data_IF_768317535368
#
_entry.id   IF_768317535368
#
_cell.length_a   1.000
_cell.length_b   1.000
_cell.length_c   1.000
_cell.angle_alpha   90.00
_cell.angle_beta   90.00
_cell.angle_gamma   90.00
#
_symmetry.space_group_name_H-M   'P 1'
#
loop_
_entity.id
_entity.type
_entity.pdbx_description
1 polymer ?
#
# COMPACT_ATOMS: atom_id res chain seq x y z
N UNK A 1 18.03 7.46 14.24
CA UNK A 1 18.90 7.44 13.00
C UNK A 1 19.20 8.02 12.12
N UNK A 2 20.47 8.75 12.08
CA UNK A 2 20.50 9.93 11.63
C UNK A 2 20.56 9.24 10.14
N UNK A 3 20.61 9.97 8.87
CA UNK A 3 20.16 9.06 7.37
C UNK A 3 21.93 9.03 6.83
N UNK A 4 22.29 8.16 7.05
CA UNK A 4 23.55 7.87 6.60
C UNK A 4 23.99 8.01 4.95
N UNK A 5 23.11 7.30 4.03
CA UNK A 5 23.18 7.78 2.85
C UNK A 5 22.58 9.59 2.65
N UNK A 6 22.16 10.61 3.60
CA UNK A 6 21.82 11.51 3.16
C UNK A 6 23.29 12.51 3.55
N UNK A 7 24.04 12.42 4.78
CA UNK A 7 25.29 12.20 5.22
C UNK A 7 26.17 11.88 4.17
N UNK A 8 26.06 10.41 3.44
CA UNK A 8 27.06 10.53 2.14
C UNK A 8 27.08 11.34 1.25
N UNK A 9 25.87 11.44 0.73
CA UNK A 9 25.34 12.22 -0.49
C UNK A 9 26.15 13.95 -0.08
N UNK A 10 25.84 14.19 1.38
CA UNK A 10 26.38 15.70 1.51
C UNK A 10 28.24 15.67 1.99
N UNK A 11 28.55 14.51 2.62
CA UNK A 11 29.96 14.06 2.78
C UNK A 11 30.60 14.15 1.51
N UNK A 12 29.85 13.28 0.22
CA UNK A 12 30.84 13.63 -1.01
C UNK A 12 30.71 14.93 -1.68
N UNK A 13 29.27 15.68 -1.12
CA UNK A 13 29.61 17.01 -1.79
C UNK A 13 30.39 18.17 -1.42
N UNK A 14 30.71 17.86 -0.03
CA UNK A 14 31.92 18.77 1.25
C UNK A 14 33.30 18.32 0.30
N UNK A 15 33.71 16.41 0.06
CA UNK A 15 34.75 16.54 -0.11
C UNK A 15 35.28 16.80 -1.78
N UNK A 16 33.89 17.45 -2.84
CA UNK A 16 34.44 17.17 -3.96
C UNK A 16 34.08 18.49 -4.38
N UNK A 17 33.87 19.69 -3.60
CA UNK A 17 33.59 21.50 -3.76
C UNK A 17 35.36 22.01 -3.99
N UNK A 18 35.19 21.54 -5.30
CA UNK A 18 35.65 23.40 -5.98
C UNK A 18 34.41 23.82 -7.21
N UNK A 19 33.77 22.19 -7.67
CA UNK A 19 33.15 22.71 -9.10
C UNK A 19 32.06 22.07 -9.81
N UNK A 20 31.30 21.70 -8.39
CA UNK A 20 29.59 21.60 -8.86
C UNK A 20 28.79 22.71 -8.79
N UNK A 21 27.91 23.12 -10.20
CA UNK A 21 27.23 24.39 -9.62
C UNK A 21 25.99 24.31 -9.05
N UNK A 22 25.67 24.87 -8.29
CA UNK A 22 23.82 24.84 -7.64
C UNK A 22 22.94 24.49 -8.45
N UNK A 23 22.86 24.13 -9.68
CA UNK A 23 22.17 23.55 -11.01
C UNK A 23 22.48 22.05 -10.79
N UNK A 24 23.56 21.76 -10.78
CA UNK A 24 24.05 19.76 -10.56
C UNK A 24 23.12 19.35 -9.32
N UNK A 25 23.40 20.27 -8.36
CA UNK A 25 22.93 20.00 -7.01
C UNK A 25 20.99 19.49 -6.51
N UNK A 26 20.78 20.58 -7.52
CA UNK A 26 19.13 20.68 -7.61
C UNK A 26 18.65 19.29 -8.73
N UNK A 27 19.48 19.21 -9.52
CA UNK A 27 19.30 18.23 -10.55
C UNK A 27 19.38 16.82 -9.42
N UNK A 28 20.22 16.49 -8.90
CA UNK A 28 20.61 15.21 -8.12
C UNK A 28 19.63 15.27 -6.87
N UNK A 29 19.10 16.04 -6.34
CA UNK A 29 18.11 16.12 -5.39
C UNK A 29 16.77 16.06 -6.12
N UNK A 30 16.66 16.30 -6.85
CA UNK A 30 15.17 16.18 -7.85
C UNK A 30 15.08 14.92 -8.30
N UNK A 31 16.22 14.30 -8.97
CA UNK A 31 16.12 12.67 -8.95
C UNK A 31 15.94 11.96 -8.30
N UNK A 32 16.37 12.10 -7.08
CA UNK A 32 16.33 11.51 -5.95
C UNK A 32 14.97 11.49 -4.99
N UNK A 33 14.19 12.89 -5.43
CA UNK A 33 13.08 12.80 -4.98
C UNK A 33 12.15 12.42 -5.63
N UNK A 34 11.97 12.10 -6.86
CA UNK A 34 11.34 11.41 -8.26
C UNK A 34 11.46 9.76 -8.17
N UNK A 35 12.54 9.22 -7.41
CA UNK A 35 13.02 8.00 -7.42
C UNK A 35 12.26 7.53 -6.35
N UNK A 36 12.17 8.59 -5.26
CA UNK A 36 11.66 7.98 -3.98
C UNK A 36 10.28 8.04 -3.99
N UNK A 37 9.29 9.00 -4.64
CA UNK A 37 8.38 9.18 -5.13
C UNK A 37 7.72 7.73 -6.09
N UNK A 38 8.58 6.90 -7.14
CA UNK A 38 8.76 6.40 -8.00
C UNK A 38 8.16 4.89 -6.65
N UNK A 39 8.62 5.09 -5.73
CA UNK A 39 8.64 3.97 -4.79
C UNK A 39 7.09 3.67 -4.06
N UNK A 40 6.50 5.00 -3.94
CA UNK A 40 5.03 4.81 -3.29
C UNK A 40 4.47 4.61 -4.48
N UNK A 41 4.70 5.40 -5.23
CA UNK A 41 3.47 4.62 -7.13
C UNK A 41 4.01 3.58 -6.85
N UNK A 42 5.18 2.53 -7.52
CA UNK A 42 4.97 1.25 -7.10
C UNK A 42 3.99 0.48 -6.54
N UNK A 43 4.35 0.59 -5.01
CA UNK A 43 3.22 -0.06 -4.25
C UNK A 43 1.78 -0.26 -4.38
N UNK A 44 1.55 1.47 -4.57
CA UNK A 44 0.16 1.72 -4.98
C UNK A 44 -0.26 0.97 -6.28
N UNK A 45 0.58 0.54 -7.54
CA UNK A 45 0.24 -0.18 -8.31
C UNK A 45 0.06 -1.38 -8.20
N UNK A 46 0.70 -2.31 -7.48
CA UNK A 46 0.93 -3.56 -7.17
C UNK A 46 -0.57 -3.73 -6.00
N UNK A 47 -0.77 -2.97 -5.01
CA UNK A 47 -2.26 -2.68 -4.68
C UNK A 47 -3.32 -2.48 -5.65
N UNK A 48 -3.08 -1.62 -6.77
CA UNK A 48 -4.17 -1.57 -7.41
C UNK A 48 -4.66 -3.15 -8.15
N UNK A 49 -3.52 -3.42 -8.93
CA UNK A 49 -3.38 -5.14 -9.71
C UNK A 49 -3.86 -5.88 -8.72
N UNK A 50 -3.42 -6.27 -7.41
CA UNK A 50 -4.17 -7.05 -6.62
C UNK A 50 -5.56 -6.79 -6.84
N UNK A 51 -6.33 -5.60 -6.14
CA UNK A 51 -7.12 -5.40 -5.99
C UNK A 51 -8.73 -5.60 -7.22
N UNK A 52 -7.74 -5.83 -8.29
CA UNK A 52 -8.46 -6.08 -9.52
C UNK A 52 -8.23 -7.60 -9.79
N UNK A 53 -7.18 -8.05 -9.39
CA UNK A 53 -7.00 -9.24 -9.69
C UNK A 53 -8.12 -10.52 -9.05
N UNK A 54 -8.28 -9.75 -7.72
CA UNK A 54 -9.08 -10.11 -6.77
C UNK A 54 -10.53 -10.19 -7.19
N UNK A 55 -10.80 -8.93 -7.64
CA UNK A 55 -12.25 -8.94 -8.10
C UNK A 55 -13.05 -9.87 -9.34
N UNK A 56 -11.92 -9.72 -10.45
CA UNK A 56 -11.82 -10.75 -11.08
C UNK A 56 -11.94 -12.02 -10.80
N UNK A 57 -11.27 -12.74 -9.70
CA UNK A 57 -11.78 -13.58 -9.06
C UNK A 57 -12.66 -13.97 -8.23
N UNK A 58 -13.38 -13.07 -7.60
CA UNK A 58 -14.18 -13.02 -6.90
C UNK A 58 -15.88 -13.11 -8.23
N UNK A 59 -15.82 -12.12 -9.22
CA UNK A 59 -17.03 -12.13 -10.26
C UNK A 59 -16.70 -13.55 -10.41
N UNK A 60 -15.86 -14.18 -11.33
CA UNK A 60 -15.99 -15.95 -11.98
C UNK A 60 -16.59 -16.61 -10.97
N UNK A 61 -15.89 -16.49 -10.00
CA UNK A 61 -16.31 -17.81 -8.52
C UNK A 61 -17.81 -17.66 -8.53
N UNK A 62 -18.18 -16.49 -8.41
CA UNK A 62 -19.59 -15.85 -7.81
C UNK A 62 -20.91 -16.71 -9.06
N UNK A 63 -20.15 -16.61 -9.95
CA UNK A 63 -21.06 -16.84 -11.68
C UNK A 63 -21.34 -18.13 -11.55
N UNK A 64 -20.16 -19.22 -10.89
CA UNK A 64 -20.14 -20.56 -10.96
C UNK A 64 -20.49 -20.90 -9.84
N UNK A 65 -20.75 -20.60 -8.60
CA UNK A 65 -22.05 -20.59 -7.93
C UNK A 65 -23.23 -20.11 -7.12
N UNK A 66 -23.69 -19.99 -8.62
CA UNK A 66 -25.05 -19.14 -7.96
C UNK A 66 -26.19 -19.90 -6.95
N UNK A 67 -25.80 -21.18 -7.30
CA UNK A 67 -26.99 -22.07 -6.11
C UNK A 67 -26.92 -21.66 -4.81
N UNK A 68 -25.38 -21.12 -4.06
CA UNK A 68 -24.65 -21.16 -2.54
C UNK A 68 -24.78 -19.30 -2.14
N UNK A 69 -26.18 -19.04 -1.67
CA UNK A 69 -26.86 -17.53 -1.40
C UNK A 69 -25.62 -17.02 -0.07
N UNK A 70 -25.02 -17.92 0.54
CA UNK A 70 -23.89 -17.62 1.90
C UNK A 70 -23.08 -17.37 1.10
N UNK A 71 -22.19 -18.10 0.34
CA UNK A 71 -21.13 -18.10 -0.58
C UNK A 71 -21.06 -16.45 -1.40
N UNK A 72 -21.84 -16.45 -2.13
CA UNK A 72 -22.06 -14.94 -3.18
C UNK A 72 -22.64 -13.81 -1.68
N UNK A 73 -22.96 -13.99 -0.54
CA UNK A 73 -23.23 -13.05 0.44
C UNK A 73 -21.51 -12.40 0.72
N UNK A 74 -20.78 -13.23 1.18
CA UNK A 74 -19.65 -13.71 1.09
C UNK A 74 -18.56 -12.76 0.35
N UNK A 75 -18.89 -13.34 -0.30
CA UNK A 75 -18.20 -12.49 -2.06
C UNK A 75 -18.37 -10.94 -2.34
N UNK A 76 -19.86 -10.96 -2.42
CA UNK A 76 -20.30 -9.39 -2.43
C UNK A 76 -19.92 -8.57 -1.13
N UNK A 77 -19.60 -8.87 0.17
CA UNK A 77 -18.63 -8.31 1.07
C UNK A 77 -17.80 -8.11 1.13
N UNK A 78 -17.05 -9.13 0.39
CA UNK A 78 -15.52 -8.98 0.39
C UNK A 78 -15.47 -8.26 -0.73
N UNK A 79 -15.74 -8.27 -2.42
CA UNK A 79 -15.51 -7.19 -3.35
C UNK A 79 -16.32 -5.75 -2.77
N UNK A 80 -16.78 -5.38 -2.01
CA UNK A 80 -17.31 -3.85 -1.75
C UNK A 80 -16.15 -3.50 -1.13
N UNK A 81 -15.50 -4.80 -0.05
CA UNK A 81 -14.13 -4.12 0.57
C UNK A 81 -12.62 -3.83 -0.60
N UNK A 82 -12.58 -4.62 -1.44
CA UNK A 82 -11.87 -4.65 -2.59
C UNK A 82 -11.77 -3.42 -3.06
N UNK A 83 -12.97 -3.08 -4.02
CA UNK A 83 -13.71 -2.47 -4.55
C UNK A 83 -13.42 -1.10 -4.07
N UNK A 84 -13.58 -0.66 -2.57
CA UNK A 84 -13.45 0.65 -1.95
C UNK A 84 -11.68 0.90 -2.01
N UNK A 85 -10.88 -0.60 -1.70
CA UNK A 85 -9.89 -0.59 -1.93
C UNK A 85 -9.10 0.05 -3.23
N UNK A 86 -9.79 -0.85 -4.25
CA UNK A 86 -9.36 -0.42 -5.78
C UNK A 86 -9.44 1.07 -6.18
N UNK A 87 -10.94 1.48 -5.88
CA UNK A 87 -11.34 3.04 -5.94
C UNK A 87 -10.17 4.14 -5.49
N UNK A 88 -9.86 3.49 -4.08
CA UNK A 88 -8.88 4.53 -3.21
C UNK A 88 -7.32 4.65 -3.40
N UNK A 89 -7.17 3.23 -4.09
CA UNK A 89 -5.65 3.05 -4.98
C UNK A 89 -5.44 3.85 -6.16
N UNK A 90 -6.71 3.79 -7.48
CA UNK A 90 -6.81 4.56 -7.97
C UNK A 90 -6.44 6.16 -7.95
N UNK A 91 -7.28 6.52 -7.21
CA UNK A 91 -7.63 8.18 -6.23
C UNK A 91 -6.23 8.52 -6.53
N UNK A 92 -5.79 7.68 -5.54
CA UNK A 92 -4.53 7.14 -4.87
C UNK A 92 -3.08 7.85 -5.94
N UNK A 93 -3.07 6.75 -6.78
CA UNK A 93 -2.07 6.71 -7.71
C UNK A 93 -1.77 7.94 -8.55
N UNK A 94 -3.43 8.28 -9.12
CA UNK A 94 -3.33 9.62 -10.04
C UNK A 94 -2.97 11.04 -9.23
N UNK A 95 -3.51 11.26 -7.68
CA UNK A 95 -2.96 12.32 -7.22
C UNK A 95 -1.67 12.47 -7.23
N UNK A 96 -0.45 10.86 -6.64
CA UNK A 96 0.71 11.52 -6.71
C UNK A 96 1.41 11.46 -8.44
N UNK A 97 0.70 10.90 -8.85
CA UNK A 97 1.24 10.96 -10.66
C UNK A 97 1.25 12.53 -11.34
N UNK A 98 0.05 12.91 -10.61
CA UNK A 98 -0.54 14.63 -11.23
C UNK A 98 1.05 15.45 -10.89
N UNK A 99 1.67 15.56 -12.18
CA UNK A 99 3.06 16.33 -12.20
C UNK A 99 2.23 18.16 -12.82
N UNK A 100 2.56 18.85 -12.05
CA UNK A 100 2.16 20.35 -12.01
C UNK A 100 3.86 20.87 -13.08
N UNK A 101 3.79 20.46 -13.97
CA UNK A 101 5.26 20.96 -14.50
C UNK A 101 6.01 22.37 -14.75
N UNK A 102 4.53 23.42 -14.12
CA UNK A 102 4.69 24.78 -14.08
C UNK A 102 4.67 24.88 -12.54
N UNK A 103 4.97 24.05 -11.19
CA UNK A 103 5.12 24.51 -10.07
C UNK A 103 6.79 24.01 -9.75
N UNK A 104 7.24 25.20 -8.84
CA UNK A 104 8.46 25.03 -8.35
C UNK A 104 8.92 23.74 -7.59
N UNK A 105 9.90 23.05 -7.98
CA UNK A 105 9.91 22.01 -7.17
C UNK A 105 10.16 21.79 -5.84
N UNK A 106 10.13 22.81 -5.21
CA UNK A 106 9.87 22.66 -3.80
C UNK A 106 8.26 23.26 -3.38
N UNK A 107 7.40 23.69 -4.21
CA UNK A 107 5.92 23.64 -3.61
C UNK A 107 5.24 21.98 -3.88
N UNK A 108 5.80 21.67 -5.50
CA UNK A 108 5.23 20.66 -5.64
C UNK A 108 5.83 19.30 -4.95
N UNK A 109 6.95 19.22 -4.45
CA UNK A 109 7.41 18.69 -3.28
C UNK A 109 6.59 18.68 -1.90
N UNK A 110 6.38 19.64 -1.37
CA UNK A 110 5.35 19.86 -0.45
C UNK A 110 4.06 19.05 -0.17
N UNK A 111 3.28 19.81 -1.70
CA UNK A 111 2.21 19.14 -1.77
C UNK A 111 2.49 17.09 -1.76
N UNK A 112 3.08 17.12 -2.24
CA UNK A 112 2.89 15.49 -2.25
C UNK A 112 3.70 14.98 -0.62
N UNK A 113 4.00 15.85 0.00
CA UNK A 113 4.64 15.23 1.83
C UNK A 113 3.18 15.52 2.52
N UNK A 114 2.78 16.45 2.13
CA UNK A 114 1.23 16.71 2.68
C UNK A 114 0.33 15.55 1.95
N UNK A 115 0.34 14.91 1.06
CA UNK A 115 -0.85 14.55 1.00
C UNK A 115 -0.50 12.54 1.39
N UNK A 116 1.18 12.54 1.14
CA UNK A 116 1.61 11.27 1.77
C UNK A 116 1.47 11.30 3.34
N UNK A 117 1.87 12.41 3.99
CA UNK A 117 1.91 12.37 5.55
C UNK A 117 0.66 12.63 6.17
N UNK A 118 -0.77 12.60 5.19
CA UNK A 118 -1.61 12.82 5.57
C UNK A 118 -2.35 11.19 5.57
N UNK A 119 -1.93 10.15 5.03
CA UNK A 119 -2.56 9.23 4.99
C UNK A 119 -1.49 8.16 5.49
N UNK A 120 -0.46 8.54 5.77
CA UNK A 120 0.38 7.48 6.88
C UNK A 120 0.84 7.48 8.17
N UNK A 121 0.65 9.06 8.76
CA UNK A 121 0.78 9.24 9.86
C UNK A 121 -0.59 10.12 11.08
N UNK A 122 -1.86 10.17 9.89
CA UNK A 122 -3.03 10.39 10.33
C UNK A 122 -3.52 9.46 10.95
N UNK A 123 -4.95 9.70 11.89
CA UNK A 123 -5.94 9.02 12.67
C UNK A 123 -6.56 7.88 11.31
N UNK A 124 -6.34 8.20 10.22
CA UNK A 124 -6.85 7.19 9.62
C UNK A 124 -5.64 5.98 9.31
N UNK A 125 -4.27 5.96 9.59
CA UNK A 125 -3.56 5.58 9.15
C UNK A 125 -3.62 3.79 10.74
N UNK A 126 -4.98 4.29 11.34
CA UNK A 126 -4.93 2.83 12.18
C UNK A 126 -6.23 1.88 12.04
N UNK A 127 -6.71 2.32 10.94
CA UNK A 127 -7.83 1.30 10.29
C UNK A 127 -7.86 0.17 10.37
N UNK A 128 -7.01 -0.39 9.50
CA UNK A 128 -6.29 -1.64 9.06
C UNK A 128 -6.30 -2.65 10.05
N UNK A 129 -6.25 -1.99 11.15
CA UNK A 129 -6.00 -2.81 12.32
C UNK A 129 -7.57 -3.68 12.69
N UNK A 130 -8.58 -2.74 12.05
CA UNK A 130 -9.75 -3.22 12.11
C UNK A 130 -10.43 -4.19 11.43
N UNK A 131 -9.83 -3.37 10.16
CA UNK A 131 -10.52 -3.96 8.82
C UNK A 131 -10.10 -5.13 8.34
N UNK A 132 -8.61 -5.58 8.58
CA UNK A 132 -7.48 -6.25 8.43
C UNK A 132 -8.36 -8.19 9.09
N UNK A 133 -8.89 -8.27 10.07
CA UNK A 133 -9.71 -9.20 10.72
C UNK A 133 -10.83 -9.98 9.67
N UNK A 134 -11.89 -8.96 9.07
CA UNK A 134 -12.93 -9.51 8.92
C UNK A 134 -12.35 -9.45 7.12
N UNK A 135 -11.69 -8.91 6.62
CA UNK A 135 -11.20 -8.93 5.03
C UNK A 135 -10.56 -10.35 5.03
N UNK A 136 -9.86 -11.10 6.13
CA UNK A 136 -8.93 -12.00 6.28
C UNK A 136 -9.73 -13.11 6.07
N UNK A 137 -10.83 -13.07 6.95
CA UNK A 137 -11.65 -13.98 7.05
C UNK A 137 -12.94 -14.36 5.97
N UNK A 138 -13.41 -13.35 5.53
CA UNK A 138 -13.84 -13.23 3.95
C UNK A 138 -13.34 -13.88 2.76
N UNK A 139 -11.98 -13.58 2.98
CA UNK A 139 -10.98 -14.03 1.88
C UNK A 139 -10.71 -15.66 1.57
N UNK A 140 -10.33 -15.72 3.27
CA UNK A 140 -10.40 -17.33 2.94
C UNK A 140 -11.56 -18.10 3.11
N UNK A 141 -12.46 -17.95 3.44
CA UNK A 141 -13.66 -18.65 3.83
C UNK A 141 -14.00 -18.44 1.93
N UNK A 142 -13.86 -17.52 1.23
CA UNK A 142 -13.76 -17.25 -0.44
C UNK A 142 -13.11 -18.69 -0.79
N UNK A 143 -11.96 -18.29 -0.90
CA UNK A 143 -11.16 -19.20 -1.43
C UNK A 143 -11.09 -20.92 -1.19
N UNK A 144 -11.71 -21.03 -0.13
CA UNK A 144 -11.48 -22.86 1.00
C UNK A 144 -12.93 -22.75 0.28
N UNK A 145 -14.40 -22.30 0.20
CA UNK A 145 -15.12 -23.05 -0.01
C UNK A 145 -15.12 -22.81 -1.37
N UNK A 146 -14.90 -22.41 -2.25
CA UNK A 146 -14.47 -22.39 -3.98
C UNK A 146 -13.72 -23.79 -4.12
N UNK A 147 -12.41 -23.91 -3.13
CA UNK A 147 -11.83 -25.01 -3.48
C UNK A 147 -12.16 -26.41 -3.27
N UNK A 148 -12.71 -26.42 -1.83
CA UNK A 148 -13.24 -27.77 -1.55
C UNK A 148 -14.68 -27.99 -2.62
N UNK A 149 -15.29 -27.88 -3.35
CA UNK A 149 -16.53 -27.89 -4.31
C UNK A 149 -17.79 -27.85 -3.17
N UNK A 150 -17.60 -27.59 -1.56
CA UNK A 150 -18.70 -28.29 -0.89
C UNK A 150 -19.75 -26.79 -0.73
N UNK A 151 -20.56 -26.78 -0.53
CA UNK A 151 -21.20 -25.72 -0.40
C UNK A 151 -20.98 -24.68 1.24
N UNK A 152 -21.43 -23.47 0.96
CA UNK A 152 -20.41 -23.00 2.20
C UNK A 152 -21.15 -23.44 3.78
N UNK A 153 -22.27 -23.81 3.66
CA UNK A 153 -22.96 -24.26 4.95
C UNK A 153 -21.97 -25.98 5.37
N UNK A 154 -22.07 -26.64 4.59
CA UNK A 154 -21.46 -27.91 4.60
C UNK A 154 -19.74 -27.98 4.90
N UNK A 155 -19.35 -26.96 4.27
CA UNK A 155 -17.65 -26.54 4.63
C UNK A 155 -17.61 -25.99 6.32
N UNK A 156 -18.86 -25.09 6.65
CA UNK A 156 -18.76 -24.98 7.90
C UNK A 156 -19.37 -25.89 9.27
N UNK A 157 -19.72 -27.22 8.33
CA UNK A 157 -20.60 -28.48 9.63
C UNK A 157 -19.15 -29.47 9.10
N UNK A 158 -18.12 -29.26 8.46
CA UNK A 158 -17.16 -30.03 8.56
C UNK A 158 -15.87 -29.51 9.41
N UNK A 159 -15.66 -30.82 10.45
CA UNK A 159 -15.23 -30.67 11.52
C UNK A 159 -13.50 -29.64 11.16
N UNK A 160 -13.13 -30.68 10.36
CA UNK A 160 -11.61 -30.30 9.43
C UNK A 160 -11.56 -29.10 8.93
N UNK A 161 -12.45 -28.97 8.52
CA UNK A 161 -12.68 -27.57 7.99
C UNK A 161 -12.81 -25.77 8.80
N UNK A 162 -13.24 -26.66 10.09
CA UNK A 162 -13.36 -25.33 11.21
C UNK A 162 -12.26 -25.46 11.67
N UNK A 163 -11.82 -26.41 12.30
CA UNK A 163 -10.43 -26.56 12.98
C UNK A 163 -9.24 -26.02 11.96
N UNK A 164 -9.44 -26.00 10.71
CA UNK A 164 -8.66 -25.18 9.85
C UNK A 164 -8.25 -24.17 10.06
N UNK A 165 -9.69 -23.40 9.88
CA UNK A 165 -9.87 -22.14 9.86
C UNK A 165 -9.68 -21.52 11.19
N UNK A 166 -10.02 -22.46 12.78
CA UNK A 166 -9.64 -21.45 14.09
C UNK A 166 -7.99 -21.72 13.88
N UNK A 167 -7.25 -22.63 13.28
CA UNK A 167 -5.63 -22.58 13.47
C UNK A 167 -5.57 -21.49 12.27
N UNK A 168 -5.91 -21.21 10.98
CA UNK A 168 -4.92 -20.39 10.16
C UNK A 168 -5.73 -19.12 10.42
N UNK A 169 -6.60 -18.97 11.14
CA UNK A 169 -6.99 -17.50 11.36
C UNK A 169 -5.90 -16.70 12.14
N UNK A 170 -5.84 -17.03 12.97
CA UNK A 170 -3.99 -16.29 13.93
C UNK A 170 -3.00 -16.61 13.17
N UNK A 171 -2.53 -17.50 12.71
CA UNK A 171 -1.37 -17.47 12.04
C UNK A 171 -1.29 -16.36 10.49
N UNK A 172 -2.48 -16.66 9.72
CA UNK A 172 -2.60 -15.72 8.62
C UNK A 172 -2.89 -14.21 9.13
N UNK A 173 -3.46 -13.80 10.05
CA UNK A 173 -3.78 -12.55 10.54
C UNK A 173 -2.20 -12.22 11.17
N UNK A 174 -1.67 -12.96 11.99
CA UNK A 174 0.00 -12.62 12.42
C UNK A 174 0.81 -11.96 10.91
N UNK A 175 0.70 -13.03 9.77
CA UNK A 175 1.42 -12.40 8.81
C UNK A 175 1.33 -11.46 8.06
N UNK A 176 -0.69 -11.28 8.31
CA UNK A 176 -1.20 -9.97 7.39
C UNK A 176 -0.61 -8.85 8.20
N UNK A 177 -0.48 -8.72 9.32
CA UNK A 177 -0.07 -7.61 9.93
C UNK A 177 1.31 -7.54 10.13
N UNK A 178 2.14 -8.74 10.40
CA UNK A 178 3.71 -8.39 9.82
C UNK A 178 4.22 -7.94 8.64
N UNK A 179 3.15 -8.41 7.54
CA UNK A 179 3.33 -8.01 6.02
C UNK A 179 3.40 -6.36 5.84
N UNK A 180 1.92 -5.78 6.77
CA UNK A 180 1.50 -4.92 6.59
C UNK A 180 2.48 -3.64 7.35
N UNK A 181 3.22 -3.88 8.52
CA UNK A 181 4.06 -2.77 9.01
C UNK A 181 5.34 -3.20 8.66
N UNK A 182 5.89 -4.06 7.92
CA UNK A 182 7.18 -4.11 6.99
C UNK A 182 6.77 -2.89 6.05
N UNK A 183 5.75 -2.87 5.45
CA UNK A 183 5.57 -2.15 4.24
C UNK A 183 5.20 -0.75 4.96
N UNK A 184 4.58 -0.42 5.64
CA UNK A 184 4.20 1.05 6.92
C UNK A 184 5.73 1.36 7.19
N UNK A 185 6.49 0.57 7.75
CA UNK A 185 8.04 1.10 8.13
C UNK A 185 9.02 1.89 6.81
N UNK A 186 8.88 0.86 6.17
CA UNK A 186 9.36 1.10 4.59
C UNK A 186 8.67 2.79 4.11
N UNK A 187 7.47 2.79 3.74
CA UNK A 187 6.87 3.67 3.37
C UNK A 187 7.24 5.28 4.45
N UNK A 188 7.16 5.39 5.70
CA UNK A 188 7.20 6.16 6.75
C UNK A 188 8.75 6.17 6.58
N UNK A 189 9.73 5.32 6.44
CA UNK A 189 11.06 5.90 6.25
C UNK A 189 11.47 6.79 5.11
N UNK A 190 10.72 6.31 3.94
CA UNK A 190 10.88 7.38 2.00
C UNK A 190 10.01 8.45 2.81
N UNK A 191 8.86 8.51 3.59
CA UNK A 191 8.16 10.04 3.92
C UNK A 191 9.49 11.13 4.17
N UNK A 192 9.80 10.00 5.59
CA UNK A 192 11.21 10.82 6.38
C UNK A 192 12.09 11.23 5.50
N UNK A 193 12.50 10.26 4.84
CA UNK A 193 13.74 11.29 3.97
C UNK A 193 13.22 12.08 2.96
N UNK A 194 11.54 11.97 2.02
CA UNK A 194 11.44 13.41 1.15
C UNK A 194 11.37 14.77 2.57
N UNK A 195 10.95 14.55 3.40
CA UNK A 195 10.97 15.46 4.95
C UNK A 195 11.96 16.48 5.11
N UNK A 196 13.19 15.21 4.97
CA UNK A 196 14.54 15.69 5.25
C UNK A 196 15.12 16.50 3.91
N UNK A 197 14.69 15.69 2.85
CA UNK A 197 15.11 17.08 1.37
C UNK A 197 14.59 17.85 1.27
N UNK A 198 12.88 18.17 1.55
CA UNK A 198 12.44 19.25 1.74
C UNK A 198 13.11 20.23 2.11
N UNK A 199 13.47 20.07 3.24
CA UNK A 199 14.38 20.95 4.64
C UNK A 199 15.00 21.37 3.75
N UNK A 200 16.06 20.42 3.40
CA UNK A 200 17.45 20.97 3.06
C UNK A 200 17.12 21.92 1.64
N UNK A 201 16.06 21.65 0.84
CA UNK A 201 16.04 22.23 -0.55
C UNK A 201 15.24 23.83 -0.19
N UNK A 202 14.47 23.60 1.11
CA UNK A 202 14.23 25.18 1.61
C UNK A 202 15.67 26.34 2.41
N UNK A 203 16.39 25.52 2.63
CA UNK A 203 17.58 26.44 3.16
C UNK A 203 18.49 26.58 2.28
N UNK A 204 18.37 26.47 1.05
CA UNK A 204 19.55 26.91 0.00
C UNK A 204 18.94 27.92 -0.61
#
# INVERSE_FOLDING_TARGET
>A
MENKELQQIWRSMDKAMPHRSKDELNLLLTSKTKQTLRKFLLITALSTMISAGVLIFLIITSLQRQHDPLYLLNNALLGLFVLFALISGVMSWLKLRQNRYDQPLISWLAEKIAILSSWLSGWRGRHYLFIMPPLYLLTVLSIHVYFEYKTFMEVMRTEESVVGLIVALPVGLFVSYYAVSIIRKYQKRNLEFLKDLYTRLSSI
#
